data_IF_497940527241
#
_entry.id   IF_497940527241
#
_cell.length_a   1.000
_cell.length_b   1.000
_cell.length_c   1.000
_cell.angle_alpha   90.00
_cell.angle_beta   90.00
_cell.angle_gamma   90.00
#
_symmetry.space_group_name_H-M   'P 1'
#
loop_
_entity.id
_entity.type
_entity.pdbx_description
1 polymer ?
#
# COMPACT_ATOMS: atom_id res chain seq x y z
N UNK A 1 51.75 19.04 -74.00
CA UNK A 1 51.79 20.49 -73.89
C UNK A 1 50.48 21.15 -74.08
N UNK A 2 50.37 22.59 -73.07
CA UNK A 2 49.35 23.67 -73.23
C UNK A 2 48.17 23.27 -72.18
N UNK A 3 47.93 24.29 -71.42
CA UNK A 3 46.95 24.43 -70.19
C UNK A 3 45.94 25.36 -70.84
N UNK A 4 44.48 25.88 -69.83
CA UNK A 4 44.05 26.76 -69.35
C UNK A 4 42.35 27.24 -69.04
N UNK A 5 42.32 27.15 -67.70
CA UNK A 5 40.76 28.04 -68.06
C UNK A 5 39.76 26.63 -66.42
N UNK A 6 39.93 27.26 -65.23
CA UNK A 6 39.18 27.99 -64.67
C UNK A 6 37.64 27.64 -64.67
N UNK A 7 36.86 27.97 -63.57
CA UNK A 7 35.86 28.94 -62.66
C UNK A 7 35.36 28.26 -61.77
N UNK A 8 35.44 27.95 -60.41
CA UNK A 8 34.85 27.88 -59.16
C UNK A 8 33.64 27.41 -59.36
N UNK A 9 33.04 26.56 -57.48
CA UNK A 9 31.90 26.62 -56.66
C UNK A 9 30.92 26.53 -57.04
N UNK A 10 30.14 25.59 -56.17
CA UNK A 10 29.90 26.04 -54.70
C UNK A 10 28.61 24.81 -54.32
N UNK A 11 28.98 23.44 -53.45
CA UNK A 11 27.90 22.96 -52.91
C UNK A 11 27.62 21.70 -52.78
N UNK A 12 28.34 21.72 -51.34
CA UNK A 12 27.85 20.05 -51.08
C UNK A 12 27.30 19.11 -50.66
N UNK A 13 27.61 17.64 -51.38
CA UNK A 13 26.70 16.50 -50.53
C UNK A 13 26.04 16.70 -48.90
N UNK A 14 25.12 16.15 -48.96
CA UNK A 14 25.14 14.58 -49.14
C UNK A 14 23.23 14.55 -48.50
N UNK A 15 22.68 13.42 -48.88
CA UNK A 15 21.94 12.34 -48.72
C UNK A 15 21.20 12.31 -47.96
N UNK A 16 20.05 12.22 -47.97
CA UNK A 16 18.91 11.50 -47.66
C UNK A 16 19.07 10.34 -46.58
N UNK A 17 18.07 10.21 -45.03
CA UNK A 17 17.90 9.59 -44.79
C UNK A 17 16.66 9.71 -43.61
N UNK A 18 15.70 8.46 -43.92
CA UNK A 18 14.55 8.28 -43.42
C UNK A 18 14.05 8.35 -41.66
N UNK A 19 13.55 9.02 -40.92
CA UNK A 19 13.10 9.16 -40.20
C UNK A 19 11.99 9.42 -39.12
N UNK A 20 11.12 8.16 -39.51
CA UNK A 20 9.57 7.51 -38.65
C UNK A 20 9.48 7.57 -37.17
N UNK A 21 8.22 7.28 -36.37
CA UNK A 21 8.89 7.95 -34.90
C UNK A 21 9.16 7.26 -33.93
N UNK A 22 9.82 7.63 -32.74
CA UNK A 22 10.01 7.55 -31.78
C UNK A 22 9.10 7.38 -30.59
N UNK A 23 7.89 6.85 -30.75
CA UNK A 23 7.31 6.79 -29.34
C UNK A 23 7.47 5.62 -28.87
N UNK A 24 8.31 6.15 -27.09
CA UNK A 24 8.67 5.32 -26.30
C UNK A 24 7.94 6.19 -24.96
N UNK A 25 6.94 5.96 -24.83
CA UNK A 25 6.17 6.04 -23.26
C UNK A 25 6.46 4.48 -23.27
N UNK A 26 7.56 4.25 -22.03
CA UNK A 26 7.88 3.51 -21.16
C UNK A 26 6.92 4.41 -19.89
N UNK A 27 6.29 3.09 -19.44
CA UNK A 27 5.17 4.16 -18.31
C UNK A 27 6.31 3.70 -17.13
N UNK A 28 7.02 4.64 -16.88
CA UNK A 28 7.88 4.35 -15.63
C UNK A 28 6.93 3.99 -14.78
N UNK A 29 6.82 2.85 -14.33
CA UNK A 29 6.01 2.52 -13.23
C UNK A 29 6.30 3.02 -12.07
N UNK A 30 5.53 4.03 -11.38
CA UNK A 30 6.12 5.10 -10.10
C UNK A 30 6.35 4.05 -8.67
N UNK A 31 7.37 4.13 -8.38
CA UNK A 31 7.93 3.45 -7.44
C UNK A 31 6.72 3.70 -6.27
N UNK A 32 6.36 2.49 -5.21
CA UNK A 32 5.65 3.32 -4.03
C UNK A 32 6.69 3.66 -2.92
N UNK A 33 6.72 4.62 -2.33
CA UNK A 33 7.72 4.91 -1.09
C UNK A 33 7.92 6.45 -1.39
N UNK A 34 8.61 6.83 -0.37
CA UNK A 34 9.23 8.21 -0.57
C UNK A 34 10.68 8.32 -0.69
N UNK A 35 11.01 9.00 -1.74
CA UNK A 35 12.14 9.03 -2.54
C UNK A 35 13.23 9.10 -1.86
N UNK A 36 13.42 8.89 -1.03
CA UNK A 36 14.95 9.23 0.12
C UNK A 36 14.79 7.57 0.91
N UNK A 37 14.05 7.47 1.13
CA UNK A 37 13.66 5.69 1.91
C UNK A 37 13.59 4.70 1.06
N UNK A 38 13.81 4.79 -0.31
CA UNK A 38 13.65 4.09 -1.28
C UNK A 38 14.88 3.33 -1.23
N UNK A 39 14.96 1.95 -1.25
CA UNK A 39 16.00 0.68 -1.73
C UNK A 39 16.81 1.06 -2.89
N UNK A 40 17.96 1.40 -2.74
CA UNK A 40 19.02 1.55 -4.15
C UNK A 40 18.70 0.08 -5.01
N UNK A 41 18.74 0.43 -6.09
CA UNK A 41 18.50 -0.53 -6.99
C UNK A 41 19.25 -1.83 -7.25
N UNK A 42 20.39 -1.98 -6.63
CA UNK A 42 21.55 -2.80 -6.70
C UNK A 42 20.66 -3.92 -5.43
N UNK A 43 20.38 -3.37 -4.16
CA UNK A 43 19.88 -4.31 -3.50
C UNK A 43 18.65 -4.57 -3.49
N UNK A 44 18.04 -4.05 -4.12
CA UNK A 44 16.27 -4.69 -4.18
C UNK A 44 15.86 -6.35 -4.55
N UNK A 45 16.42 -6.71 -5.65
CA UNK A 45 16.29 -7.85 -6.49
C UNK A 45 17.05 -9.15 -5.38
N UNK A 46 18.29 -8.84 -4.62
CA UNK A 46 19.01 -9.91 -3.56
C UNK A 46 18.35 -9.55 -2.36
N UNK A 47 17.67 -8.52 -2.32
CA UNK A 47 16.79 -8.26 -0.70
C UNK A 47 15.55 -9.79 -1.02
N UNK A 48 14.79 -9.16 -2.35
CA UNK A 48 13.33 -9.93 -2.40
C UNK A 48 13.78 -11.28 -2.36
N UNK A 49 15.05 -12.04 -3.27
CA UNK A 49 15.70 -13.35 -3.30
C UNK A 49 15.77 -13.95 -1.97
N UNK A 50 16.24 -13.06 -0.80
CA UNK A 50 16.45 -13.64 0.05
C UNK A 50 15.50 -13.55 1.17
N UNK A 51 14.39 -12.63 1.02
CA UNK A 51 13.13 -12.72 1.49
C UNK A 51 12.21 -14.23 1.27
N UNK A 52 12.24 -14.59 0.14
CA UNK A 52 12.03 -15.61 -0.27
C UNK A 52 12.47 -16.43 -0.02
N UNK A 53 13.80 -16.89 0.06
CA UNK A 53 14.59 -17.94 0.38
C UNK A 53 14.10 -18.59 2.42
N UNK A 54 14.37 -16.82 2.94
CA UNK A 54 13.74 -16.66 4.55
C UNK A 54 12.26 -17.76 4.37
N UNK A 55 11.69 -17.49 4.26
CA UNK A 55 10.18 -17.56 3.46
C UNK A 55 10.68 -19.72 3.46
N UNK A 56 11.24 -19.83 2.71
CA UNK A 56 10.87 -21.47 2.70
C UNK A 56 11.86 -22.05 3.65
N UNK A 57 12.61 -21.43 4.64
CA UNK A 57 13.42 -21.93 5.95
C UNK A 57 12.20 -21.95 6.92
N UNK A 58 11.25 -20.58 6.94
CA UNK A 58 10.33 -20.94 8.13
C UNK A 58 9.78 -21.78 7.86
N UNK A 59 8.89 -22.41 6.01
CA UNK A 59 7.81 -23.52 6.11
C UNK A 59 8.92 -24.31 6.85
N UNK A 60 10.15 -25.19 6.02
CA UNK A 60 10.97 -25.99 6.70
C UNK A 60 10.90 -26.12 8.15
N UNK A 61 10.52 -25.32 9.26
CA UNK A 61 10.58 -25.43 10.30
C UNK A 61 9.36 -25.25 10.88
N UNK A 62 7.82 -25.67 9.91
CA UNK A 62 6.85 -25.42 10.59
C UNK A 62 6.25 -24.23 10.78
N UNK A 63 6.63 -23.09 10.33
CA UNK A 63 6.17 -21.77 10.38
C UNK A 63 5.40 -21.62 8.82
N UNK A 64 5.05 -20.48 8.59
CA UNK A 64 4.50 -19.89 7.57
C UNK A 64 2.92 -20.43 6.40
N UNK A 65 2.31 -21.30 7.67
CA UNK A 65 1.26 -21.87 6.79
C UNK A 65 0.58 -21.04 6.57
N UNK A 66 -0.76 -21.64 5.90
CA UNK A 66 -1.79 -20.85 5.11
C UNK A 66 -2.97 -20.95 6.33
N UNK A 67 -3.59 -19.53 6.76
CA UNK A 67 -4.78 -19.59 7.46
C UNK A 67 -6.03 -19.64 6.58
N UNK A 68 -5.93 -19.21 5.36
CA UNK A 68 -7.26 -19.44 4.21
C UNK A 68 -8.12 -18.32 4.91
N UNK A 69 -9.31 -18.37 3.58
CA UNK A 69 -10.20 -17.50 3.97
C UNK A 69 -11.24 -18.63 4.59
N UNK A 70 -12.19 -17.76 5.32
CA UNK A 70 -13.39 -18.58 5.96
C UNK A 70 -14.77 -18.02 5.30
N UNK A 71 -15.97 -17.60 6.11
CA UNK A 71 -17.29 -17.66 5.54
C UNK A 71 -17.89 -16.66 5.52
N UNK A 72 -17.08 -15.09 6.78
CA UNK A 72 -17.89 -14.26 6.72
C UNK A 72 -16.63 -12.99 6.82
N UNK A 73 -16.19 -12.39 5.83
CA UNK A 73 -15.20 -11.65 5.90
C UNK A 73 -15.65 -10.40 6.16
N UNK A 74 -15.10 -9.42 6.56
CA UNK A 74 -15.01 -8.13 6.44
C UNK A 74 -13.62 -7.26 5.66
N UNK A 75 -13.73 -6.27 5.35
CA UNK A 75 -12.89 -5.38 4.80
C UNK A 75 -12.20 -3.97 5.87
N UNK A 76 -11.24 -3.79 6.11
CA UNK A 76 -10.90 -2.86 6.92
C UNK A 76 -9.47 -2.01 6.14
N UNK A 77 -9.58 -0.89 5.80
CA UNK A 77 -8.87 0.01 5.22
C UNK A 77 -8.22 0.94 6.43
N UNK A 78 -7.08 0.64 6.16
CA UNK A 78 -6.34 1.71 7.37
C UNK A 78 -5.61 2.57 6.80
N UNK A 79 -5.99 3.98 7.32
CA UNK A 79 -5.39 5.46 7.66
C UNK A 79 -4.83 6.00 5.69
N UNK A 80 -5.95 5.37 5.36
CA UNK A 80 -5.38 5.76 3.50
C UNK A 80 -6.15 7.28 3.52
N UNK A 81 -5.40 8.45 4.31
CA UNK A 81 -5.61 9.75 4.78
C UNK A 81 -4.84 10.50 3.87
N UNK A 82 -5.10 11.33 3.70
CA UNK A 82 -4.52 12.74 3.01
C UNK A 82 -2.69 13.07 3.53
N UNK A 83 -2.82 12.81 4.77
CA UNK A 83 -1.62 13.21 6.03
C UNK A 83 -0.84 11.80 5.19
N UNK A 84 -0.93 10.38 4.74
CA UNK A 84 -0.23 9.97 4.29
C UNK A 84 -0.31 9.43 2.77
N UNK A 85 -1.36 9.30 2.13
CA UNK A 85 -1.56 9.98 0.76
C UNK A 85 -0.73 10.55 -0.04
N UNK A 86 -0.54 12.01 0.37
CA UNK A 86 -0.22 12.69 -0.58
C UNK A 86 1.62 13.16 -0.49
N UNK A 87 2.48 13.40 -1.06
CA UNK A 87 3.80 13.39 -0.88
C UNK A 87 4.68 14.27 -0.47
N UNK A 88 3.51 15.53 -0.50
CA UNK A 88 4.32 16.40 0.39
C UNK A 88 4.15 16.87 1.62
N UNK A 89 3.69 15.71 2.46
CA UNK A 89 3.44 16.29 3.96
C UNK A 89 4.47 15.47 4.27
N UNK A 90 4.67 15.37 5.64
CA UNK A 90 5.75 14.48 6.80
C UNK A 90 5.67 13.32 6.86
N UNK A 91 4.50 12.51 6.48
CA UNK A 91 4.54 11.13 6.38
C UNK A 91 4.05 10.57 4.71
N UNK A 92 3.90 11.32 4.06
CA UNK A 92 3.26 10.72 2.96
C UNK A 92 4.39 10.28 2.30
N UNK A 93 4.31 9.32 0.94
CA UNK A 93 4.59 8.76 0.26
C UNK A 93 4.07 9.10 -1.75
N UNK A 94 4.55 8.55 -1.91
CA UNK A 94 3.95 8.07 -3.85
C UNK A 94 3.54 6.79 -3.37
N UNK A 95 2.14 6.96 -3.02
CA UNK A 95 1.01 5.37 -2.79
C UNK A 95 0.15 5.26 -3.73
N UNK A 96 0.04 5.88 -4.98
CA UNK A 96 -1.25 6.00 -5.86
C UNK A 96 -1.48 4.41 -6.35
N UNK A 97 -0.64 3.41 -6.53
CA UNK A 97 -0.99 2.13 -6.72
C UNK A 97 -1.24 1.54 -5.08
N UNK A 98 -1.41 1.81 -4.43
CA UNK A 98 -1.63 1.17 -3.34
C UNK A 98 -3.07 1.67 -3.23
N UNK A 99 -3.49 2.62 -3.20
CA UNK A 99 -4.77 3.49 -3.41
C UNK A 99 -5.29 3.05 -4.26
N UNK A 100 -5.42 2.94 -5.38
CA UNK A 100 -5.48 2.03 -6.40
C UNK A 100 -5.79 0.45 -6.79
N UNK A 101 -4.77 -0.09 -5.79
CA UNK A 101 -5.51 -1.58 -5.37
C UNK A 101 -6.21 -1.88 -4.46
N UNK A 102 -6.22 -0.94 -3.37
CA UNK A 102 -6.96 -0.51 -2.27
C UNK A 102 -8.79 -0.32 -2.84
N UNK A 103 -8.57 0.54 -3.84
CA UNK A 103 -10.38 0.83 -4.39
C UNK A 103 -10.79 -0.73 -5.17
N UNK A 104 -10.10 -1.60 -6.12
CA UNK A 104 -9.97 -2.54 -6.90
C UNK A 104 -10.81 -3.53 -5.81
N UNK A 105 -9.88 -3.73 -4.53
CA UNK A 105 -10.58 -4.66 -3.40
C UNK A 105 -11.87 -4.10 -2.87
N UNK A 106 -11.61 -2.63 -2.81
CA UNK A 106 -12.88 -2.16 -2.10
C UNK A 106 -14.63 -2.46 -3.08
N UNK A 107 -13.91 -2.59 -4.54
CA UNK A 107 -15.35 -2.24 -5.49
C UNK A 107 -15.56 -4.01 -5.40
N UNK A 108 -14.83 -5.10 -5.35
CA UNK A 108 -15.07 -6.11 -4.81
C UNK A 108 -15.70 -6.41 -3.47
N UNK A 109 -15.04 -5.89 -2.29
CA UNK A 109 -15.92 -5.89 -1.30
C UNK A 109 -17.83 -5.24 -1.18
N UNK A 110 -17.66 -4.39 -1.77
CA UNK A 110 -18.88 -3.55 -2.19
C UNK A 110 -19.76 -4.76 -3.27
N UNK A 111 -19.10 -5.34 -3.78
CA UNK A 111 -20.44 -6.05 -5.01
C UNK A 111 -20.45 -7.36 -4.14
N UNK A 112 -19.81 -7.70 -3.03
CA UNK A 112 -20.02 -9.18 -2.01
C UNK A 112 -20.33 -8.46 -0.98
N UNK A 113 -20.97 -7.12 -0.48
CA UNK A 113 -22.27 -6.82 0.64
C UNK A 113 -21.29 -6.89 1.70
N UNK A 114 -20.16 -7.19 1.62
CA UNK A 114 -19.79 -7.44 3.08
C UNK A 114 -18.86 -6.21 4.07
N UNK A 115 -19.28 -6.30 5.35
CA UNK A 115 -19.10 -5.25 6.50
C UNK A 115 -17.55 -4.76 5.92
N UNK A 116 -17.91 -3.48 5.64
CA UNK A 116 -16.26 -2.35 5.65
C UNK A 116 -15.98 -1.45 6.69
N UNK A 117 -14.70 -1.47 7.12
CA UNK A 117 -14.35 -0.86 7.77
C UNK A 117 -13.26 0.23 7.35
N UNK A 118 -13.34 1.76 7.68
CA UNK A 118 -12.27 2.66 7.78
C UNK A 118 -11.71 3.23 8.77
N UNK A 119 -10.56 3.13 9.36
CA UNK A 119 -9.73 4.39 10.06
C UNK A 119 -8.64 5.36 9.53
N UNK A 120 -8.98 6.46 10.77
CA UNK A 120 -8.21 7.31 10.50
C UNK A 120 -7.55 7.54 11.67
N UNK A 121 -6.66 8.62 11.74
CA UNK A 121 -5.79 9.40 12.92
C UNK A 121 -7.15 10.51 13.55
N UNK A 122 -7.30 9.90 15.06
CA UNK A 122 -8.05 10.79 15.46
C UNK A 122 -6.98 12.21 16.51
N UNK A 123 -6.87 12.90 15.67
CA UNK A 123 -5.79 14.14 16.04
C UNK A 123 -7.15 15.64 17.18
N UNK A 124 -6.77 15.24 17.95
CA UNK A 124 -7.35 16.16 19.26
C UNK A 124 -5.11 16.97 19.63
N UNK A 125 -5.69 18.23 19.53
CA UNK A 125 -4.97 19.08 19.89
C UNK A 125 -5.05 19.33 21.63
N UNK A 126 -5.88 19.22 21.99
CA UNK A 126 -6.24 18.19 23.56
C UNK A 126 -5.43 17.48 24.32
N UNK A 127 -4.88 16.79 23.04
CA UNK A 127 -4.67 14.86 23.47
C UNK A 127 -3.44 15.31 24.24
N UNK A 128 -2.92 14.67 25.36
CA UNK A 128 -1.72 14.89 26.60
C UNK A 128 -0.34 14.41 25.76
N UNK A 129 0.74 14.65 25.81
CA UNK A 129 2.04 13.81 25.14
C UNK A 129 2.28 12.50 25.50
N UNK A 130 2.40 11.65 25.06
CA UNK A 130 3.10 9.99 24.94
C UNK A 130 4.30 10.20 25.00
N UNK A 131 4.69 9.10 25.62
CA UNK A 131 6.76 8.73 25.07
C UNK A 131 6.45 8.21 23.80
N UNK A 132 5.62 8.55 22.99
CA UNK A 132 5.52 7.80 21.83
C UNK A 132 5.90 9.49 20.77
N UNK A 133 5.65 10.59 21.18
CA UNK A 133 5.74 11.60 20.38
C UNK A 133 7.09 11.98 21.04
N UNK A 134 7.77 11.57 21.26
CA UNK A 134 9.47 11.92 21.63
C UNK A 134 10.12 10.91 20.47
N UNK A 135 9.41 9.82 19.80
CA UNK A 135 9.76 9.24 18.41
C UNK A 135 9.22 9.82 17.37
N UNK A 136 7.92 10.29 17.22
CA UNK A 136 7.42 10.75 16.37
C UNK A 136 7.05 12.27 16.86
N UNK A 137 7.63 13.21 16.15
CA UNK A 137 7.45 14.64 16.41
C UNK A 137 5.99 15.50 15.46
N UNK A 138 5.10 14.51 15.50
CA UNK A 138 4.14 14.95 14.46
C UNK A 138 4.28 16.48 13.86
N UNK A 139 4.56 17.03 12.60
CA UNK A 139 3.85 18.35 12.36
C UNK A 139 2.77 18.90 11.82
N UNK A 140 2.26 18.89 12.78
CA UNK A 140 0.63 19.12 12.72
C UNK A 140 -0.14 20.28 13.06
N UNK A 141 -0.42 21.28 13.23
CA UNK A 141 -0.70 22.53 13.93
C UNK A 141 -2.68 22.71 13.47
N UNK A 142 -2.80 24.16 14.18
CA UNK A 142 -4.33 24.16 14.09
C UNK A 142 -4.52 24.35 12.48
N UNK A 143 -5.97 24.12 12.03
CA UNK A 143 -6.15 24.56 10.21
C UNK A 143 -5.32 22.99 9.59
N UNK A 144 -4.98 22.08 9.78
CA UNK A 144 -4.63 20.74 9.67
C UNK A 144 -5.10 20.00 9.58
N UNK A 145 -6.31 19.73 10.51
CA UNK A 145 -7.12 18.98 10.40
C UNK A 145 -7.83 18.04 9.53
N UNK A 146 -8.07 18.45 8.01
CA UNK A 146 -8.32 18.27 6.86
C UNK A 146 -7.02 17.25 6.55
N UNK A 147 -5.83 17.19 6.95
CA UNK A 147 -4.85 15.95 7.03
C UNK A 147 -5.34 14.74 7.30
N UNK A 148 -6.21 14.94 7.93
CA UNK A 148 -6.96 13.05 7.99
C UNK A 148 -7.91 12.63 7.52
N UNK A 149 -8.43 13.82 6.66
CA UNK A 149 -9.39 12.81 5.69
C UNK A 149 -9.05 11.81 5.05
N UNK A 150 -10.11 11.24 4.52
CA UNK A 150 -9.75 9.99 3.70
C UNK A 150 -9.56 10.68 2.08
N UNK A 151 -8.41 9.77 1.53
CA UNK A 151 -8.59 9.45 0.53
C UNK A 151 -9.89 9.83 -0.17
N UNK A 152 -10.19 11.03 -1.37
CA UNK A 152 -11.53 11.02 -1.78
C UNK A 152 -11.56 9.88 -2.77
N UNK A 153 -10.41 9.52 -3.39
CA UNK A 153 -10.01 7.92 -4.51
C UNK A 153 -10.84 6.84 -3.63
N UNK A 154 -11.34 7.02 -2.79
CA UNK A 154 -11.61 5.61 -2.23
C UNK A 154 -13.37 5.45 -2.17
N UNK A 155 -13.75 6.70 -2.52
CA UNK A 155 -15.38 7.50 -2.44
C UNK A 155 -15.99 6.81 -1.37
N UNK A 156 -15.22 6.69 0.14
CA UNK A 156 -16.30 6.59 1.00
C UNK A 156 -17.57 6.43 0.95
N UNK A 157 -18.21 5.63 1.29
CA UNK A 157 -20.08 5.49 1.17
C UNK A 157 -20.79 5.78 3.08
N UNK A 158 -21.75 6.38 2.72
CA UNK A 158 -22.01 7.33 4.22
C UNK A 158 -22.49 5.58 5.40
N UNK A 159 -22.71 4.34 4.69
CA UNK A 159 -22.72 3.42 5.76
C UNK A 159 -21.70 2.33 5.64
N UNK A 160 -20.27 2.65 5.09
CA UNK A 160 -19.23 1.81 5.61
C UNK A 160 -18.36 2.79 7.11
N UNK A 161 -18.47 2.11 7.99
CA UNK A 161 -18.09 2.48 9.28
C UNK A 161 -16.73 3.54 9.14
N UNK A 162 -16.55 4.21 9.40
CA UNK A 162 -15.51 5.37 9.35
C UNK A 162 -15.25 5.19 11.41
N UNK A 163 -14.30 5.15 11.58
CA UNK A 163 -13.91 5.12 13.14
C UNK A 163 -12.65 5.49 13.15
N UNK A 164 -12.28 6.63 14.45
CA UNK A 164 -10.98 7.58 14.54
C UNK A 164 -10.47 6.79 15.67
N UNK A 165 -8.90 6.54 15.26
CA UNK A 165 -7.88 5.93 16.50
C UNK A 165 -6.57 6.67 17.35
N UNK A 166 -6.68 6.77 18.12
CA UNK A 166 -5.07 7.22 18.50
C UNK A 166 -3.98 6.11 18.35
N UNK A 167 -3.40 5.15 18.33
CA UNK A 167 -3.14 4.42 18.26
C UNK A 167 -2.92 3.53 16.86
N UNK A 168 -1.39 2.85 16.71
CA UNK A 168 -1.27 2.26 15.57
C UNK A 168 -2.57 1.26 15.22
N UNK A 169 -2.15 -0.04 16.15
CA UNK A 169 -3.27 -1.06 16.33
C UNK A 169 -4.78 -0.41 16.00
N UNK A 170 -5.76 -0.72 15.09
CA UNK A 170 -7.09 0.04 15.00
C UNK A 170 -8.27 -1.05 16.13
N UNK A 171 -7.63 -2.12 16.52
CA UNK A 171 -8.32 -3.15 18.07
C UNK A 171 -7.86 -1.92 19.38
N UNK A 172 -6.91 -1.40 19.13
CA UNK A 172 -6.38 -0.64 20.68
C UNK A 172 -7.29 0.57 21.01
N UNK A 173 -7.88 0.82 21.73
CA UNK A 173 -8.41 1.87 22.20
C UNK A 173 -10.05 2.34 21.38
N UNK A 174 -10.39 1.31 20.82
CA UNK A 174 -11.57 1.50 19.74
C UNK A 174 -12.65 0.19 20.02
N UNK A 175 -13.36 0.00 19.48
CA UNK A 175 -14.57 -0.91 19.57
C UNK A 175 -14.51 -1.57 18.43
N UNK A 176 -13.35 -2.06 17.41
CA UNK A 176 -13.65 -2.43 16.57
C UNK A 176 -13.73 -3.82 16.55
N UNK A 177 -12.83 -4.69 17.71
CA UNK A 177 -13.17 -6.10 18.00
C UNK A 177 -14.94 -6.66 18.37
N UNK A 178 -15.47 -5.95 19.17
CA UNK A 178 -17.12 -5.96 19.47
C UNK A 178 -18.05 -5.67 18.57
N UNK A 179 -17.62 -4.61 17.34
CA UNK A 179 -18.12 -4.66 16.16
C UNK A 179 -17.88 -5.62 15.10
N UNK A 180 -17.13 -6.44 14.79
CA UNK A 180 -16.38 -7.50 14.03
C UNK A 180 -16.92 -8.95 14.94
N UNK A 181 -16.89 -9.11 16.24
CA UNK A 181 -17.50 -10.30 16.83
C UNK A 181 -19.10 -9.83 16.64
N UNK A 182 -19.45 -8.64 16.90
CA UNK A 182 -20.84 -9.08 16.91
C UNK A 182 -21.54 -9.12 15.18
N UNK A 183 -20.65 -9.31 14.53
CA UNK A 183 -21.32 -9.37 12.61
C UNK A 183 -20.46 -10.75 12.31
N UNK A 184 -19.71 -11.33 13.83
CA UNK A 184 -19.32 -12.69 13.45
C UNK A 184 -18.48 -12.77 12.60
N UNK A 185 -17.60 -11.95 12.14
CA UNK A 185 -16.44 -12.54 11.27
C UNK A 185 -15.78 -13.36 11.55
N UNK A 186 -15.39 -13.82 10.57
CA UNK A 186 -14.45 -15.07 10.71
C UNK A 186 -12.73 -14.65 10.16
N UNK A 187 -12.98 -13.65 9.14
CA UNK A 187 -11.97 -13.37 8.12
C UNK A 187 -12.03 -11.84 7.95
N UNK A 188 -11.09 -11.15 8.10
CA UNK A 188 -10.03 -9.76 8.11
C UNK A 188 -9.38 -9.82 7.45
N UNK A 189 -9.98 -8.84 5.95
CA UNK A 189 -9.25 -8.62 4.70
C UNK A 189 -8.11 -7.00 5.21
N UNK A 190 -6.89 -6.61 5.24
CA UNK A 190 -6.48 -5.36 5.64
C UNK A 190 -5.83 -4.85 4.93
N UNK A 191 -6.23 -3.85 4.83
CA UNK A 191 -5.46 -2.78 3.39
C UNK A 191 -4.95 -1.46 4.09
N UNK A 192 -4.69 -0.74 3.08
CA UNK A 192 -4.42 0.64 3.81
C UNK A 192 -2.87 0.69 4.31
N UNK A 193 -2.47 1.87 5.27
CA UNK A 193 -1.12 2.09 5.25
C UNK A 193 -0.94 2.32 7.02
N UNK A 194 0.20 2.51 7.64
CA UNK A 194 1.86 1.73 6.79
C UNK A 194 1.96 0.17 7.01
N UNK A 195 2.52 -0.80 6.19
CA UNK A 195 2.62 -1.80 6.18
C UNK A 195 3.14 -2.56 7.75
N UNK A 196 4.53 -1.54 8.15
CA UNK A 196 5.27 -2.03 8.79
C UNK A 196 4.80 -1.39 10.45
N UNK A 197 3.64 -0.82 10.21
CA UNK A 197 3.33 0.07 11.88
C UNK A 197 2.00 -0.53 11.85
N UNK A 198 0.86 0.62 11.48
CA UNK A 198 -0.76 0.73 11.55
C UNK A 198 -1.58 -0.85 11.14
N UNK A 199 -0.81 -1.49 9.91
CA UNK A 199 -1.55 -2.34 9.25
C UNK A 199 -0.67 -3.78 10.34
N UNK A 200 0.55 -3.90 9.79
CA UNK A 200 1.33 -4.61 10.94
C UNK A 200 0.75 -4.77 12.76
N UNK A 201 0.54 -3.78 13.39
CA UNK A 201 0.17 -3.65 14.55
C UNK A 201 -1.64 -3.96 14.38
N UNK A 202 -2.34 -4.12 13.43
CA UNK A 202 -4.08 -4.49 13.24
C UNK A 202 -3.97 -6.07 12.38
N UNK A 203 -2.87 -6.38 12.49
CA UNK A 203 -2.53 -7.54 12.00
C UNK A 203 -2.35 -8.80 12.86
N UNK A 204 -1.34 -8.16 14.02
CA UNK A 204 -1.04 -8.67 14.98
C UNK A 204 -1.88 -8.83 16.05
N UNK A 205 -3.22 -7.75 16.36
CA UNK A 205 -4.42 -7.98 17.43
C UNK A 205 -5.06 -8.90 16.65
N UNK A 206 -5.70 -9.14 15.43
CA UNK A 206 -5.92 -9.50 15.27
C UNK A 206 -5.96 -11.14 15.00
N UNK A 207 -4.82 -11.66 14.52
CA UNK A 207 -4.21 -13.13 14.30
C UNK A 207 -4.85 -14.16 15.12
N UNK A 208 -5.04 -13.95 16.42
CA UNK A 208 -5.44 -15.09 17.28
C UNK A 208 -7.12 -15.09 17.23
N UNK A 209 -7.99 -14.18 16.77
CA UNK A 209 -9.55 -13.79 16.38
C UNK A 209 -9.97 -14.03 15.35
N UNK A 210 -9.59 -14.08 14.07
CA UNK A 210 -9.49 -13.73 12.56
C UNK A 210 -8.67 -14.21 11.84
N UNK A 211 -8.72 -14.68 11.00
CA UNK A 211 -7.83 -15.39 9.58
C UNK A 211 -8.01 -13.48 8.81
N UNK A 212 -6.18 -13.25 9.18
CA UNK A 212 -6.26 -12.07 8.49
C UNK A 212 -6.03 -12.73 6.95
N UNK A 213 -6.32 -11.62 5.98
CA UNK A 213 -5.82 -11.66 4.98
C UNK A 213 -4.94 -10.32 3.89
N UNK A 214 -3.86 -10.44 3.52
CA UNK A 214 -3.55 -8.89 2.92
C UNK A 214 -3.36 -9.01 1.78
N UNK A 215 -3.65 -8.30 0.75
CA UNK A 215 -3.97 -8.17 -0.49
C UNK A 215 -2.64 -7.33 -0.70
N UNK A 216 -1.47 -7.85 -1.29
CA UNK A 216 -0.28 -7.47 -1.10
C UNK A 216 -0.04 -5.89 -1.77
N UNK A 217 -0.49 -5.41 -2.81
CA UNK A 217 -0.49 -3.78 -3.24
C UNK A 217 -1.70 -3.40 -2.70
N UNK A 218 -2.58 -3.81 -1.89
CA UNK A 218 -3.20 -3.04 -1.15
C UNK A 218 -2.98 -2.53 0.31
N UNK A 219 -1.74 -3.08 0.28
CA UNK A 219 -0.68 -2.29 1.64
C UNK A 219 0.13 -1.60 1.43
N UNK A 220 0.83 -0.54 1.92
CA UNK A 220 2.05 0.10 1.46
C UNK A 220 2.88 0.93 2.50
N UNK A 221 4.00 1.85 2.46
CA UNK A 221 5.00 2.16 3.32
C UNK A 221 5.78 3.34 2.58
N UNK A 222 6.27 4.21 3.62
CA UNK A 222 7.22 5.53 2.85
C UNK A 222 8.37 4.50 2.92
N UNK A 223 8.79 3.33 3.29
CA UNK A 223 10.52 2.90 3.38
C UNK A 223 9.97 1.59 2.96
N UNK A 224 11.06 1.52 1.04
CA UNK A 224 10.91 0.35 0.97
C UNK A 224 11.20 -1.36 1.34
N UNK A 225 12.58 -1.06 2.72
CA UNK A 225 12.91 -2.21 3.18
C UNK A 225 11.95 -2.63 4.17
N UNK A 226 11.58 -1.86 4.98
CA UNK A 226 10.16 -1.97 6.09
C UNK A 226 8.79 -2.76 5.20
N UNK A 227 8.53 -2.43 4.12
CA UNK A 227 7.15 -2.80 3.40
C UNK A 227 7.50 -4.07 3.12
N UNK A 228 9.02 -4.29 2.85
CA UNK A 228 9.61 -5.93 2.26
C UNK A 228 9.60 -6.81 3.51
N UNK A 229 9.71 -6.04 4.59
CA UNK A 229 10.11 -7.17 5.77
C UNK A 229 8.98 -7.47 6.45
N UNK A 230 8.35 -6.27 6.33
CA UNK A 230 6.93 -6.42 7.37
C UNK A 230 5.82 -7.38 6.58
N UNK A 231 6.41 -7.62 5.07
CA UNK A 231 5.24 -8.47 4.59
C UNK A 231 5.63 -9.50 4.58
N UNK A 232 6.74 -9.91 4.75
CA UNK A 232 7.53 -11.36 4.95
C UNK A 232 6.93 -11.78 6.56
N UNK A 233 7.13 -10.88 7.68
CA UNK A 233 6.67 -11.13 8.62
C UNK A 233 5.15 -11.12 9.09
N UNK A 234 4.52 -10.43 8.15
CA UNK A 234 3.05 -10.65 8.10
C UNK A 234 2.58 -12.18 7.99
N UNK A 235 3.24 -12.63 6.71
CA UNK A 235 3.00 -14.12 5.56
C UNK A 235 3.45 -15.14 6.56
N UNK A 236 4.87 -14.63 7.53
CA UNK A 236 4.84 -16.04 8.20
C UNK A 236 4.25 -16.24 9.60
N UNK A 237 3.88 -15.16 10.47
CA UNK A 237 3.30 -15.43 11.68
C UNK A 237 2.05 -14.51 11.65
N UNK A 238 1.08 -14.06 11.19
CA UNK A 238 0.15 -13.03 11.54
C UNK A 238 -1.23 -13.56 10.87
N UNK A 239 -0.65 -13.97 8.94
CA UNK A 239 -1.71 -13.81 8.55
C UNK A 239 -1.40 -14.65 6.84
N UNK A 240 -1.98 -14.75 6.07
CA UNK A 240 -1.45 -14.55 4.96
C UNK A 240 -1.13 -13.67 3.47
N UNK A 241 -0.67 -13.38 3.07
CA UNK A 241 -0.04 -12.06 2.06
C UNK A 241 -0.07 -12.89 0.89
N UNK A 242 -0.82 -12.05 -0.11
CA UNK A 242 -1.46 -12.60 -1.20
C UNK A 242 -1.65 -11.86 -2.41
N UNK A 243 -1.71 -12.06 -4.14
CA UNK A 243 -2.13 -11.26 -4.88
C UNK A 243 -3.62 -11.02 -4.84
N UNK A 244 -3.50 -9.42 -5.15
CA UNK A 244 -4.92 -8.63 -4.77
C UNK A 244 -5.96 -9.37 -5.49
N UNK A 245 -5.46 -9.81 -7.17
CA UNK A 245 -6.29 -10.53 -7.96
C UNK A 245 -6.87 -11.58 -7.37
N UNK A 246 -6.45 -12.75 -6.46
CA UNK A 246 -6.90 -13.84 -5.50
C UNK A 246 -8.07 -13.22 -4.80
N UNK A 247 -7.62 -12.11 -4.39
CA UNK A 247 -8.82 -11.65 -2.90
C UNK A 247 -9.79 -10.93 -3.38
N UNK A 248 -9.20 -10.61 -4.53
CA UNK A 248 -10.26 -10.01 -5.85
C UNK A 248 -11.46 -10.99 -6.36
N UNK A 249 -11.10 -11.91 -6.75
CA UNK A 249 -11.60 -13.22 -7.64
C UNK A 249 -12.46 -14.16 -6.20
N UNK A 250 -11.93 -14.12 -5.19
CA UNK A 250 -12.54 -14.88 -4.21
C UNK A 250 -13.70 -14.29 -3.68
N UNK A 251 -13.59 -12.76 -3.26
CA UNK A 251 -14.82 -11.95 -3.17
C UNK A 251 -16.06 -11.71 -3.88
N UNK A 252 -15.55 -11.93 -5.30
CA UNK A 252 -16.85 -11.85 -6.23
C UNK A 252 -17.28 -13.27 -6.21
N UNK A 253 -16.65 -14.52 -6.09
CA UNK A 253 -17.24 -15.84 -5.64
C UNK A 253 -17.95 -15.63 -4.34
N UNK A 254 -18.28 -14.99 -3.73
CA UNK A 254 -19.19 -14.63 -2.55
C UNK A 254 -20.27 -13.94 -3.31
N UNK A 255 -20.32 -13.13 -4.24
CA UNK A 255 -21.99 -12.71 -4.85
C UNK A 255 -22.82 -13.87 -5.11
N UNK A 256 -23.68 -13.81 -4.67
CA UNK A 256 -25.10 -14.20 -4.50
C UNK A 256 -26.04 -13.51 -5.76
#
# INVERSE_FOLDING_TARGET
MNAIGRDSRLYSSANTELGGPMNSSESVIQRTGAPDLLLPDELREPLKQHLADLRERYIARNWAGRVGFGERPALLVIDLALFWTRPDTQMGASVDSVVEATCRVLQAARGAKIPIFFSSYNYDPATPPSPHDRKLQMQVGPGDEGLFELDPRLERRPEEKLFLKNYASCFKGTNLNEMLTGLGVDTLIVTGLSTSHCVYASCRDATDSFRVIVPENAVGERCEIMHLVNLLDIDIDLGDVMPDDEVIAWLEGLQE
#
